data_IF_350858367276
#
_entry.id   IF_350858367276
#
_cell.length_a   1.000
_cell.length_b   1.000
_cell.length_c   1.000
_cell.angle_alpha   90.00
_cell.angle_beta   90.00
_cell.angle_gamma   90.00
#
_symmetry.space_group_name_H-M   'P 1'
#
loop_
_entity.id
_entity.type
_entity.pdbx_description
1 polymer ?
#
# COMPACT_ATOMS: atom_id res chain seq x y z
N UNK A 1 5.58 19.38 0.88
CA UNK A 1 4.64 17.97 0.59
C UNK A 1 4.41 17.60 1.59
N UNK A 2 3.18 17.60 1.70
CA UNK A 2 2.61 16.68 2.92
C UNK A 2 2.30 15.20 3.15
N UNK A 3 1.94 14.83 2.03
CA UNK A 3 1.84 13.22 0.94
C UNK A 3 2.59 12.77 0.06
N UNK A 4 3.01 11.72 -0.10
CA UNK A 4 3.64 10.89 -1.10
C UNK A 4 2.94 9.86 -1.58
N UNK A 5 2.10 9.53 -2.33
CA UNK A 5 1.26 8.07 -2.97
C UNK A 5 2.39 7.41 -3.44
N UNK A 6 2.55 6.56 -3.34
CA UNK A 6 3.84 5.42 -3.72
C UNK A 6 3.38 4.52 -4.37
N UNK A 7 3.14 4.23 -5.62
CA UNK A 7 2.36 3.14 -6.40
C UNK A 7 3.59 2.06 -7.66
N UNK A 8 4.50 1.09 -6.42
CA UNK A 8 4.75 0.45 -7.30
C UNK A 8 4.36 -0.84 -8.71
N UNK A 9 4.95 -0.55 -9.88
CA UNK A 9 4.30 -1.04 -10.72
C UNK A 9 4.93 -1.78 -11.61
N UNK A 10 3.99 -2.78 -11.87
CA UNK A 10 4.72 -3.89 -12.73
C UNK A 10 3.23 -4.87 -13.60
N UNK A 11 3.55 -5.00 -14.80
CA UNK A 11 2.46 -5.76 -15.54
C UNK A 11 0.95 -5.32 -14.98
N UNK A 12 0.28 -4.39 -14.98
CA UNK A 12 -1.07 -3.55 -14.70
C UNK A 12 -1.88 -2.77 -14.83
N UNK A 13 -1.18 -2.62 -16.44
CA UNK A 13 -2.32 -1.72 -17.64
C UNK A 13 -3.61 -1.51 -17.66
N UNK A 14 -3.99 -2.57 -17.38
CA UNK A 14 -5.62 -2.73 -17.11
C UNK A 14 -5.89 -2.16 -15.76
N UNK A 15 -5.40 -1.83 -14.85
CA UNK A 15 -6.03 -1.62 -13.20
C UNK A 15 -5.66 -0.03 -13.33
N UNK A 16 -3.94 0.45 -13.81
CA UNK A 16 -3.78 1.59 -13.48
C UNK A 16 -3.86 2.72 -13.85
N UNK A 17 -4.47 2.80 -14.44
CA UNK A 17 -5.32 4.08 -14.96
C UNK A 17 -6.85 4.52 -14.07
N UNK A 18 -7.19 3.49 -13.41
CA UNK A 18 -8.21 3.65 -12.12
C UNK A 18 -7.89 3.87 -10.80
N UNK A 19 -6.82 2.72 -10.24
CA UNK A 19 -5.91 3.51 -10.01
C UNK A 19 -5.38 5.13 -9.45
N UNK A 20 -4.71 5.27 -10.57
CA UNK A 20 -4.53 7.22 -10.56
C UNK A 20 -5.11 7.48 -10.46
N UNK A 21 -6.69 7.79 -11.05
CA UNK A 21 -7.73 8.58 -11.22
C UNK A 21 -8.02 8.83 -9.54
N UNK A 22 -8.16 7.53 -8.72
CA UNK A 22 -8.65 7.68 -7.29
C UNK A 22 -7.72 8.18 -6.73
N UNK A 23 -6.61 8.35 -6.63
CA UNK A 23 -5.35 9.00 -6.42
C UNK A 23 -5.37 10.37 -6.54
N UNK A 24 -6.05 10.76 -7.69
CA UNK A 24 -6.22 12.63 -7.88
C UNK A 24 -7.48 12.79 -7.79
N UNK A 25 -8.22 12.02 -7.03
CA UNK A 25 -9.88 12.35 -6.79
C UNK A 25 -9.51 12.72 -5.28
N UNK A 26 -9.16 13.53 -4.96
CA UNK A 26 -8.76 14.05 -3.28
C UNK A 26 -8.76 15.43 -3.23
N UNK A 27 -9.41 15.38 -1.65
CA UNK A 27 -9.61 16.78 -1.18
C UNK A 27 -8.47 17.82 -0.81
N UNK A 28 -6.85 17.19 -0.85
CA UNK A 28 -6.14 18.05 -0.90
C UNK A 28 -5.65 18.62 -2.09
N UNK A 29 -4.90 20.06 -1.90
CA UNK A 29 -4.40 20.60 -3.14
C UNK A 29 -3.27 20.04 -3.65
N UNK A 30 -3.37 19.66 -5.28
CA UNK A 30 -2.59 18.45 -6.47
C UNK A 30 -0.61 19.75 -5.87
N UNK A 31 -0.82 20.46 -5.16
CA UNK A 31 0.92 21.11 -4.55
C UNK A 31 0.71 20.45 -3.53
N UNK A 32 -0.02 19.97 -2.47
CA UNK A 32 0.54 19.38 -1.31
C UNK A 32 0.10 18.28 -1.44
N UNK A 33 0.47 17.16 -2.37
CA UNK A 33 0.84 15.87 -2.31
C UNK A 33 0.94 15.10 -3.78
N UNK A 34 2.00 14.28 -4.08
CA UNK A 34 2.47 13.86 -5.13
C UNK A 34 2.08 12.67 -5.01
N UNK A 35 2.19 11.74 -6.75
CA UNK A 35 2.20 10.33 -6.79
C UNK A 35 2.85 10.00 -7.54
N UNK A 36 3.97 9.32 -6.94
CA UNK A 36 5.01 8.34 -7.75
C UNK A 36 5.21 7.13 -8.52
N UNK A 37 4.50 7.44 -9.66
CA UNK A 37 4.59 5.82 -10.35
C UNK A 37 5.68 4.98 -10.83
N UNK A 38 5.98 3.84 -9.93
CA UNK A 38 7.56 3.40 -10.15
C UNK A 38 6.97 2.63 -11.30
N UNK A 39 7.52 2.41 -11.94
CA UNK A 39 7.82 2.23 -13.35
C UNK A 39 8.74 0.41 -12.98
N UNK A 40 8.77 -0.53 -12.91
CA UNK A 40 9.69 -1.73 -12.40
C UNK A 40 9.71 -2.36 -13.21
N UNK A 41 10.35 -2.17 -14.59
CA UNK A 41 10.86 -2.45 -15.70
C UNK A 41 9.56 -3.49 -16.40
N UNK A 42 8.04 -3.19 -16.34
CA UNK A 42 7.38 -3.58 -17.08
C UNK A 42 7.05 -3.69 -18.61
N UNK A 43 6.82 -4.96 -18.67
CA UNK A 43 6.43 -4.99 -20.46
C UNK A 43 5.31 -5.02 -20.93
N UNK A 44 4.54 -4.42 -20.00
CA UNK A 44 3.24 -3.95 -20.82
C UNK A 44 2.94 -2.49 -21.33
N UNK A 45 1.78 -1.65 -21.14
CA UNK A 45 1.85 -0.23 -21.66
C UNK A 45 1.36 0.87 -20.67
N UNK A 46 1.61 0.01 -19.31
CA UNK A 46 1.49 0.67 -18.12
C UNK A 46 2.49 2.54 -18.13
N UNK A 47 3.82 2.12 -18.57
CA UNK A 47 4.47 3.39 -18.71
C UNK A 47 3.67 4.75 -19.91
N UNK A 48 2.99 4.49 -20.45
CA UNK A 48 2.39 5.39 -21.66
C UNK A 48 0.79 5.34 -20.72
N UNK A 49 -0.11 4.65 -19.93
CA UNK A 49 -0.77 5.23 -19.49
C UNK A 49 -0.45 6.28 -18.41
N UNK A 50 0.77 6.05 -17.65
CA UNK A 50 1.41 6.96 -16.21
C UNK A 50 1.79 8.05 -17.04
N UNK A 51 2.43 8.18 -17.98
CA UNK A 51 2.61 9.66 -19.14
C UNK A 51 1.33 10.31 -19.46
N UNK A 52 0.16 9.19 -19.94
CA UNK A 52 -0.98 10.05 -20.10
C UNK A 52 -1.33 11.07 -19.07
N UNK A 53 -1.35 10.33 -17.77
CA UNK A 53 -1.71 11.58 -16.25
C UNK A 53 -0.74 12.60 -16.18
N UNK A 54 0.22 11.96 -16.66
CA UNK A 54 1.49 13.07 -15.94
C UNK A 54 1.36 14.44 -17.18
N UNK A 55 0.82 14.54 -18.01
CA UNK A 55 0.82 15.59 -19.00
C UNK A 55 -0.40 16.63 -18.36
N UNK A 56 -1.37 16.28 -17.58
CA UNK A 56 -2.38 17.15 -17.08
C UNK A 56 -2.52 17.35 -15.65
N UNK A 57 -1.30 16.53 -14.56
CA UNK A 57 -1.15 16.59 -13.57
C UNK A 57 0.71 16.41 -12.80
N UNK A 58 0.88 17.85 -12.53
CA UNK A 58 2.10 18.36 -12.17
C UNK A 58 2.39 17.62 -11.10
N UNK A 59 1.43 16.86 -10.11
CA UNK A 59 1.68 16.59 -8.94
C UNK A 59 2.40 15.07 -9.46
N UNK A 60 1.96 14.19 -10.55
CA UNK A 60 2.40 13.00 -11.16
C UNK A 60 4.30 13.03 -11.36
N UNK A 61 4.87 12.23 -10.58
CA UNK A 61 6.00 12.04 -11.03
C UNK A 61 6.26 10.09 -11.51
N UNK A 62 6.43 10.28 -12.71
CA UNK A 62 7.27 8.88 -13.12
C UNK A 62 8.66 8.58 -12.65
N UNK A 63 8.84 7.23 -12.22
CA UNK A 63 10.45 6.84 -12.27
C UNK A 63 10.06 5.49 -12.75
N UNK A 64 11.20 5.25 -13.40
CA UNK A 64 12.09 4.31 -14.46
C UNK A 64 13.26 2.95 -13.83
N UNK A 65 12.61 1.88 -14.00
CA UNK A 65 14.10 1.24 -13.43
C UNK A 65 14.08 -0.10 -14.01
N UNK A 66 15.21 -1.24 -14.41
CA UNK A 66 15.15 -2.42 -14.41
C UNK A 66 14.19 -3.48 -13.82
N UNK A 67 13.76 -4.25 -13.79
CA UNK A 67 13.09 -5.33 -12.86
C UNK A 67 13.59 -5.34 -11.86
N UNK A 68 13.29 -5.30 -10.54
CA UNK A 68 13.89 -5.53 -9.29
C UNK A 68 13.26 -6.39 -8.11
N UNK A 69 11.64 -6.42 -8.40
CA UNK A 69 10.84 -6.84 -7.88
C UNK A 69 10.01 -5.73 -6.81
N UNK A 70 8.77 -5.97 -6.14
CA UNK A 70 7.80 -4.86 -5.57
C UNK A 70 8.34 -4.25 -4.21
N UNK A 71 9.71 -5.11 -3.18
CA UNK A 71 10.56 -4.33 -2.83
C UNK A 71 11.08 -3.49 -2.64
N UNK A 72 11.85 -3.40 -4.31
CA UNK A 72 12.97 -2.61 -4.78
C UNK A 72 12.36 -1.47 -4.86
N UNK A 73 10.64 -1.61 -5.94
CA UNK A 73 10.11 -0.44 -6.27
C UNK A 73 9.48 -0.05 -5.28
N UNK A 74 9.25 -0.01 -4.49
CA UNK A 74 8.67 0.92 -3.05
C UNK A 74 9.52 1.23 -2.45
N UNK A 75 11.17 0.61 -2.68
CA UNK A 75 12.09 1.63 -1.87
C UNK A 75 12.49 2.49 -2.62
N UNK A 76 12.65 2.47 -3.95
CA UNK A 76 12.68 3.76 -5.24
C UNK A 76 11.71 4.64 -5.08
N UNK A 77 10.29 4.19 -4.27
CA UNK A 77 9.59 5.21 -4.60
C UNK A 77 9.99 5.97 -3.08
N UNK A 78 10.10 5.35 -1.92
CA UNK A 78 10.64 6.10 -0.60
C UNK A 78 11.44 6.55 -1.02
N UNK A 79 12.69 6.41 -1.81
CA UNK A 79 13.80 7.30 -1.65
C UNK A 79 13.45 8.80 -2.13
N UNK A 80 12.73 8.63 -3.44
CA UNK A 80 12.03 9.54 -4.23
C UNK A 80 10.88 10.91 -3.60
N UNK A 81 10.41 9.87 -2.88
CA UNK A 81 9.56 11.14 -1.93
C UNK A 81 10.06 12.41 -0.81
N UNK A 82 9.06 13.07 -1.16
CA UNK A 82 9.11 14.33 -0.86
C UNK A 82 8.26 15.15 0.17
N UNK A 83 6.74 13.94 0.58
CA UNK A 83 5.91 14.02 1.66
C UNK A 83 6.14 14.11 2.99
N UNK A 84 5.74 14.47 3.74
CA UNK A 84 6.00 14.19 5.58
C UNK A 84 5.74 13.24 5.72
N UNK A 85 4.56 12.69 4.94
CA UNK A 85 3.81 10.90 5.17
C UNK A 85 4.04 10.20 4.00
N UNK A 86 3.66 9.04 3.62
CA UNK A 86 4.31 8.04 3.03
C UNK A 86 3.02 7.10 2.93
N UNK A 87 2.13 6.87 1.68
CA UNK A 87 1.61 5.77 1.65
C UNK A 87 2.02 4.86 0.38
N UNK A 88 2.25 3.84 0.55
CA UNK A 88 2.17 2.87 -0.43
C UNK A 88 0.71 2.32 -0.98
N UNK A 89 0.79 2.68 -2.27
CA UNK A 89 -0.49 1.95 -3.13
C UNK A 89 -0.47 1.03 -3.95
N UNK A 90 -0.70 -0.33 -3.87
CA UNK A 90 -0.77 -0.79 -5.13
C UNK A 90 -1.29 -0.57 -6.39
N UNK A 91 -0.84 -0.62 -7.33
CA UNK A 91 -1.27 -0.02 -8.63
C UNK A 91 -2.49 -0.99 -9.30
N UNK A 92 -2.99 -2.62 -8.90
CA UNK A 92 -4.37 -2.82 -9.12
C UNK A 92 -5.37 -2.60 -8.19
N UNK A 93 -5.27 -1.64 -7.32
CA UNK A 93 -6.05 -0.85 -6.15
C UNK A 93 -6.96 0.52 -6.11
N UNK A 94 -7.64 0.45 -5.41
CA UNK A 94 -7.56 2.24 -5.65
C UNK A 94 -7.81 2.53 -4.09
N UNK A 95 -8.05 3.86 -3.77
CA UNK A 95 -7.76 4.84 -2.45
C UNK A 95 -9.31 4.89 -2.59
N UNK A 96 -10.23 5.46 -1.58
CA UNK A 96 -11.26 6.39 -1.42
C UNK A 96 -11.28 7.64 -1.36
N UNK A 97 -11.93 8.06 -2.35
CA UNK A 97 -12.14 9.60 -3.06
C UNK A 97 -12.38 10.53 -1.64
N UNK A 98 -11.40 11.55 -1.48
CA UNK A 98 -11.36 12.95 -0.56
C UNK A 98 -11.18 12.24 1.32
N UNK A 99 -10.13 10.90 0.94
CA UNK A 99 -9.52 10.42 1.81
C UNK A 99 -8.70 11.34 2.57
N UNK A 100 -7.59 11.71 1.81
CA UNK A 100 -6.04 12.34 2.28
C UNK A 100 -6.41 13.75 3.40
N UNK A 101 -7.07 14.37 2.89
CA UNK A 101 -7.03 15.44 3.58
C UNK A 101 -7.28 14.81 5.64
N UNK A 102 -8.15 14.54 5.22
CA UNK A 102 -8.43 13.58 6.52
C UNK A 102 -7.10 12.61 7.45
N UNK A 103 -6.47 11.92 6.47
CA UNK A 103 -5.30 11.08 7.32
C UNK A 103 -4.24 11.91 7.60
N UNK A 104 -4.01 12.99 6.22
CA UNK A 104 -3.05 13.94 7.16
C UNK A 104 -2.90 14.64 8.46
N UNK A 105 -4.74 15.30 8.75
CA UNK A 105 -5.34 15.93 10.09
C UNK A 105 -4.60 14.74 10.95
N UNK A 106 -5.33 13.68 10.98
CA UNK A 106 -4.73 12.52 12.25
C UNK A 106 -3.51 12.05 12.18
N UNK A 107 -3.13 11.81 11.14
CA UNK A 107 -0.93 11.73 11.32
C UNK A 107 -0.63 12.93 12.25
N UNK A 108 -0.85 14.00 11.99
CA UNK A 108 -0.33 15.56 12.46
C UNK A 108 -0.87 15.59 13.58
N UNK A 109 -2.10 15.78 13.74
CA UNK A 109 -2.96 16.38 15.18
C UNK A 109 -2.08 14.94 16.39
N UNK A 110 -2.00 14.05 16.16
CA UNK A 110 -1.44 12.76 16.79
C UNK A 110 -0.24 12.53 16.98
N UNK A 111 0.79 13.15 15.79
CA UNK A 111 1.77 13.23 15.55
C UNK A 111 2.53 11.76 15.77
N UNK A 112 1.96 10.88 14.40
CA UNK A 112 1.77 9.76 14.86
C UNK A 112 2.83 8.83 13.92
N UNK A 113 4.06 8.00 13.97
CA UNK A 113 5.16 7.54 13.02
C UNK A 113 4.15 6.35 12.50
N UNK A 114 2.96 6.15 12.58
CA UNK A 114 2.04 5.15 11.38
C UNK A 114 0.43 4.92 11.72
N UNK A 115 -0.35 5.26 10.99
CA UNK A 115 -1.55 5.01 11.02
C UNK A 115 -2.55 3.56 10.22
N UNK A 116 -3.00 2.99 10.70
CA UNK A 116 -3.41 1.67 10.13
C UNK A 116 -5.09 2.31 9.78
N UNK A 117 -4.60 1.75 8.59
CA UNK A 117 -6.19 1.98 7.49
C UNK A 117 -7.18 0.80 7.25
N UNK A 118 -8.20 1.08 7.53
CA UNK A 118 -9.49 0.23 7.11
C UNK A 118 -9.39 0.16 5.51
N UNK A 119 -10.03 -1.02 5.08
CA UNK A 119 -9.90 -1.57 3.74
C UNK A 119 -11.43 -1.83 3.43
N UNK A 120 -11.95 -2.08 2.02
CA UNK A 120 -12.81 -3.25 1.69
C UNK A 120 -12.34 -4.07 0.87
N UNK A 121 -12.51 -5.16 0.45
CA UNK A 121 -12.87 -5.97 -1.00
C UNK A 121 -13.81 -5.72 -1.86
N UNK A 122 -12.65 -6.02 -3.12
CA UNK A 122 -13.64 -5.71 -4.41
C UNK A 122 -13.87 -6.76 -5.53
N UNK A 123 -14.34 -7.61 -5.46
CA UNK A 123 -14.41 -8.54 -6.35
C UNK A 123 -15.10 -7.97 -7.68
N UNK A 124 -14.37 -8.57 -8.96
CA UNK A 124 -14.68 -8.56 -10.55
C UNK A 124 -15.96 -7.99 -10.92
N UNK A 125 -17.14 -7.71 -9.77
CA UNK A 125 -18.61 -7.68 -10.21
C UNK A 125 -18.55 -6.56 -9.61
N UNK A 126 -17.47 -5.60 -8.93
CA UNK A 126 -17.76 -4.69 -7.77
C UNK A 126 -18.79 -4.85 -6.53
N UNK A 127 -19.24 -6.12 -6.36
CA UNK A 127 -19.80 -6.51 -5.06
C UNK A 127 -18.58 -6.60 -3.74
N UNK A 128 -18.52 -5.76 -3.03
CA UNK A 128 -17.64 -5.66 -1.61
C UNK A 128 -18.07 -6.79 -0.68
N UNK A 129 -16.59 -7.69 -0.75
CA UNK A 129 -16.70 -9.12 -0.30
C UNK A 129 -16.07 -8.60 1.12
N UNK A 130 -16.82 -8.98 2.41
CA UNK A 130 -16.50 -9.75 3.73
C UNK A 130 -15.53 -10.58 3.80
N UNK A 131 -14.78 -10.28 3.13
CA UNK A 131 -13.44 -12.26 3.17
C UNK A 131 -12.16 -11.33 4.17
N UNK A 132 -11.96 -10.19 4.15
CA UNK A 132 -11.17 -9.54 5.67
C UNK A 132 -11.98 -8.55 5.59
N UNK A 133 -12.69 -8.44 6.31
CA UNK A 133 -13.60 -6.82 6.95
C UNK A 133 -12.83 -6.84 8.23
N UNK A 134 -11.86 -5.47 7.90
CA UNK A 134 -11.59 -4.54 8.84
C UNK A 134 -12.60 -4.12 9.58
N UNK A 135 -13.84 -4.22 9.28
CA UNK A 135 -14.94 -3.81 10.16
C UNK A 135 -15.47 -4.94 11.36
N UNK A 136 -14.35 -5.83 11.16
CA UNK A 136 -14.83 -6.82 13.01
C UNK A 136 -13.87 -6.17 13.45
N UNK A 137 -12.72 -5.21 13.23
CA UNK A 137 -11.31 -4.88 14.28
C UNK A 137 -12.47 -3.56 14.86
N UNK A 138 -12.70 -4.29 16.45
CA UNK A 138 -13.00 -3.45 17.45
C UNK A 138 -12.62 -1.42 16.88
N UNK A 139 -13.67 -0.86 16.79
CA UNK A 139 -13.37 0.89 16.78
C UNK A 139 -12.41 1.03 17.91
N UNK A 140 -10.90 1.39 17.77
CA UNK A 140 -10.11 1.73 18.59
C UNK A 140 -9.82 3.55 17.84
N UNK A 141 -10.06 3.95 19.28
CA UNK A 141 -9.62 5.49 19.21
C UNK A 141 -8.10 5.83 19.88
N UNK A 142 -7.57 4.99 20.36
CA UNK A 142 -6.57 5.23 21.08
C UNK A 142 -5.39 4.95 20.58
N UNK A 143 -4.43 5.72 20.82
CA UNK A 143 -2.58 5.47 20.47
C UNK A 143 -2.27 4.33 21.29
N UNK A 144 -1.77 3.48 20.50
CA UNK A 144 -0.88 2.52 20.96
C UNK A 144 0.67 2.73 20.38
N UNK A 145 1.57 1.81 21.04
CA UNK A 145 2.89 1.14 20.96
C UNK A 145 2.65 0.08 20.74
N UNK A 146 4.26 -0.16 18.76
CA UNK A 146 4.04 -0.51 17.91
C UNK A 146 3.60 -2.29 18.09
N UNK A 147 4.27 -2.79 19.75
CA UNK A 147 3.95 -4.40 19.71
C UNK A 147 3.03 -4.22 20.45
N UNK A 148 2.29 -3.59 21.11
CA UNK A 148 0.79 -3.54 21.69
C UNK A 148 -0.18 -3.61 20.60
N UNK A 149 0.17 -2.79 19.79
CA UNK A 149 -0.68 -2.77 18.56
C UNK A 149 -0.92 -3.83 17.95
N UNK A 150 0.42 -4.37 17.84
CA UNK A 150 0.41 -5.33 17.03
C UNK A 150 -0.55 -6.76 17.47
N UNK A 151 -0.49 -6.77 18.67
CA UNK A 151 -0.88 -7.97 19.59
C UNK A 151 -2.70 -7.59 20.08
N UNK A 152 -2.54 -6.26 20.09
CA UNK A 152 -4.03 -5.98 20.51
C UNK A 152 -5.24 -5.46 19.56
N UNK A 153 -4.72 -4.76 18.75
CA UNK A 153 -5.67 -4.17 17.47
C UNK A 153 -5.44 -4.70 16.12
N UNK A 154 -4.06 -5.12 15.84
CA UNK A 154 -4.01 -5.41 14.43
C UNK A 154 -4.39 -6.83 13.93
N UNK A 155 -4.07 -7.69 15.13
CA UNK A 155 -4.22 -9.60 14.78
C UNK A 155 -3.03 -9.45 13.57
N UNK A 156 -3.57 -10.28 12.21
CA UNK A 156 -2.55 -10.83 11.49
C UNK A 156 -2.36 -10.25 9.76
N UNK A 157 -3.28 -9.08 9.85
CA UNK A 157 -3.12 -8.06 8.67
C UNK A 157 -1.67 -6.80 8.78
N UNK A 158 -0.92 -7.87 7.81
CA UNK A 158 0.05 -6.95 7.82
C UNK A 158 0.70 -6.74 5.98
N UNK A 159 0.00 -5.72 5.83
CA UNK A 159 -0.06 -5.72 4.37
C UNK A 159 0.52 -3.90 4.34
N UNK A 160 1.53 -3.44 3.45
CA UNK A 160 2.00 -2.47 3.13
C UNK A 160 1.12 -1.29 3.00
N UNK A 161 0.26 -1.39 2.11
CA UNK A 161 -0.49 -0.40 1.48
C UNK A 161 -1.75 0.04 2.73
N UNK A 162 -1.73 -1.18 4.07
CA UNK A 162 -2.98 -0.48 4.77
C UNK A 162 -2.38 0.38 5.67
N UNK A 163 -0.94 0.83 5.89
CA UNK A 163 -0.31 1.60 6.55
C UNK A 163 0.24 3.14 5.91
N UNK A 164 -0.10 4.15 6.53
CA UNK A 164 0.36 5.68 6.10
C UNK A 164 1.42 5.73 7.46
N UNK A 165 2.58 5.90 6.99
CA UNK A 165 4.36 5.96 7.72
C UNK A 165 4.48 7.53 7.57
N UNK A 166 4.80 8.01 8.84
CA UNK A 166 5.43 9.00 8.66
C UNK A 166 7.14 8.79 8.39
N UNK A 167 7.54 9.91 7.18
CA UNK A 167 8.62 9.07 6.28
C UNK A 167 9.79 9.42 6.50
N UNK A 168 10.25 10.39 7.70
CA UNK A 168 11.24 10.16 8.30
C UNK A 168 11.52 8.97 9.70
N UNK A 169 9.95 8.68 9.78
CA UNK A 169 10.37 7.49 10.77
C UNK A 169 11.12 6.11 9.78
N UNK A 170 10.72 5.92 8.94
CA UNK A 170 11.06 4.93 8.22
C UNK A 170 12.73 5.13 7.58
N UNK A 171 12.81 6.68 7.30
CA UNK A 171 14.50 6.94 6.70
C UNK A 171 14.94 6.94 8.02
N UNK A 172 14.94 7.44 8.96
CA UNK A 172 16.00 8.08 9.90
C UNK A 172 16.20 6.29 11.07
N UNK A 173 15.09 5.38 10.79
CA UNK A 173 16.07 4.44 10.94
C UNK A 173 16.05 3.38 10.17
N UNK A 174 16.34 3.54 8.82
CA UNK A 174 16.92 2.28 7.88
C UNK A 174 16.00 1.75 7.40
N UNK A 175 14.35 2.09 7.54
CA UNK A 175 13.47 0.72 7.40
C UNK A 175 13.34 0.67 5.70
N UNK A 176 13.74 -0.16 4.86
CA UNK A 176 13.41 -0.45 3.77
C UNK A 176 12.87 -2.11 3.41
N UNK A 177 12.12 -1.83 2.49
CA UNK A 177 12.09 -3.19 2.24
C UNK A 177 12.95 -4.33 1.82
N UNK A 178 12.55 -6.03 2.54
CA UNK A 178 14.05 -6.56 1.99
C UNK A 178 13.56 -7.03 0.38
N UNK A 179 14.63 -6.96 -0.60
CA UNK A 179 14.39 -7.43 -1.56
C UNK A 179 14.78 -8.93 -1.81
N UNK A 180 13.84 -9.58 -2.92
CA UNK A 180 14.09 -10.72 -3.24
C UNK A 180 13.51 -11.67 -2.08
N UNK A 181 12.53 -11.27 -1.34
CA UNK A 181 11.16 -12.18 -0.54
C UNK A 181 10.17 -12.17 -1.05
N UNK A 182 9.49 -13.47 -0.75
CA UNK A 182 8.14 -12.85 -1.05
C UNK A 182 7.28 -12.98 0.32
N UNK A 183 6.48 -12.04 0.40
CA UNK A 183 5.55 -11.76 1.63
C UNK A 183 6.78 -10.78 2.25
N UNK A 184 7.23 -9.88 1.59
CA UNK A 184 7.74 -8.50 1.94
C UNK A 184 7.29 -7.69 2.86
N UNK A 185 5.85 -7.41 2.90
CA UNK A 185 4.97 -6.84 4.03
C UNK A 185 5.38 -7.45 5.56
N UNK A 186 5.47 -8.41 5.71
CA UNK A 186 4.96 -9.36 6.91
C UNK A 186 6.06 -9.37 7.28
N UNK A 187 7.47 -9.23 6.54
CA UNK A 187 8.78 -9.17 6.89
C UNK A 187 9.12 -7.60 7.26
N UNK A 188 8.57 -6.75 6.54
CA UNK A 188 8.81 -5.07 6.66
C UNK A 188 8.25 -5.37 8.34
N UNK A 189 6.83 -5.79 8.38
CA UNK A 189 5.77 -4.91 9.43
C UNK A 189 6.62 -5.56 10.67
N UNK A 190 7.14 -6.62 10.53
CA UNK A 190 7.66 -7.25 12.18
C UNK A 190 9.04 -6.43 12.35
N UNK A 191 10.06 -5.80 11.53
CA UNK A 191 11.07 -4.66 11.34
C UNK A 191 9.98 -3.41 11.74
N UNK A 192 9.67 -2.88 11.50
CA UNK A 192 8.88 -1.43 11.60
C UNK A 192 7.63 -1.08 12.66
N UNK A 193 6.99 -2.07 12.76
CA UNK A 193 5.89 -1.73 13.93
C UNK A 193 6.26 -1.96 15.27
N UNK A 194 7.33 -2.70 15.87
CA UNK A 194 7.79 -2.89 17.25
C UNK A 194 8.25 -1.84 17.45
N UNK A 195 9.46 -0.93 16.62
CA UNK A 195 9.72 0.54 16.55
C UNK A 195 8.88 1.82 16.68
N UNK A 196 7.60 1.92 15.73
CA UNK A 196 6.69 2.79 16.37
C UNK A 196 6.27 2.88 17.94
N UNK A 197 5.92 4.17 17.96
CA UNK A 197 5.57 4.57 19.34
C UNK A 197 4.56 5.64 19.51
N UNK A 198 3.80 5.78 18.10
CA UNK A 198 2.55 5.95 18.03
C UNK A 198 1.97 5.67 16.64
N UNK A 199 1.55 4.76 17.07
CA UNK A 199 0.62 3.82 15.57
C UNK A 199 -1.11 4.05 16.29
N UNK A 200 -1.79 4.35 15.54
CA UNK A 200 -3.08 4.34 15.67
C UNK A 200 -4.51 3.95 14.46
N UNK A 201 -5.33 3.24 14.86
CA UNK A 201 -6.39 2.83 13.82
C UNK A 201 -6.83 4.05 13.39
N UNK A 202 -7.38 4.42 11.95
CA UNK A 202 -8.27 4.89 11.13
C UNK A 202 -9.65 4.17 10.87
N UNK A 203 -10.86 4.62 11.78
CA UNK A 203 -11.90 3.71 11.92
C UNK A 203 -12.70 4.28 10.25
N UNK A 204 -12.41 4.85 9.39
CA UNK A 204 -12.55 5.00 7.95
C UNK A 204 -12.27 4.25 6.58
N UNK A 205 -12.88 3.19 6.05
CA UNK A 205 -12.56 2.82 4.75
C UNK A 205 -11.80 3.58 3.66
N UNK A 206 -10.45 3.46 3.81
CA UNK A 206 -9.50 4.52 2.88
C UNK A 206 -9.12 3.65 1.42
N UNK A 207 -9.13 2.32 1.87
CA UNK A 207 -8.42 1.53 0.49
C UNK A 207 -9.21 0.57 0.16
N UNK A 208 -9.18 0.30 -1.10
CA UNK A 208 -9.97 -0.89 -1.61
C UNK A 208 -9.87 -1.75 -2.66
N UNK A 209 -9.19 -3.32 -1.92
CA UNK A 209 -8.54 -4.15 -2.52
C UNK A 209 -9.57 -5.05 -3.26
N UNK A 210 -8.57 -4.88 -4.64
CA UNK A 210 -8.99 -5.70 -5.84
C UNK A 210 -8.43 -6.75 -6.05
N UNK A 211 -9.80 -7.87 -6.09
CA UNK A 211 -9.80 -9.17 -6.06
C UNK A 211 -9.48 -9.75 -7.38
N UNK A 212 -8.49 -10.02 -8.50
CA UNK A 212 -7.93 -10.49 -9.60
C UNK A 212 -7.55 -11.47 -9.80
N UNK A 213 -7.67 -12.05 -10.74
CA UNK A 213 -7.20 -13.65 -11.55
C UNK A 213 -5.61 -12.75 -11.97
N UNK A 214 -4.51 -14.08 -11.28
CA UNK A 214 -3.07 -13.94 -11.87
C UNK A 214 -2.47 -13.24 -10.73
N UNK A 215 -3.40 -12.54 -9.47
CA UNK A 215 -2.74 -11.45 -8.12
C UNK A 215 -1.18 -12.31 -7.87
N UNK A 216 -0.28 -12.00 -6.94
CA UNK A 216 0.86 -12.89 -6.32
C UNK A 216 0.42 -13.69 -5.26
N UNK A 217 -0.59 -13.70 -4.64
CA UNK A 217 -1.85 -14.35 -3.50
C UNK A 217 -2.16 -15.23 -4.05
N UNK A 218 -3.16 -15.67 -5.06
CA UNK A 218 -3.42 -16.41 -5.90
C UNK A 218 -2.28 -17.44 -6.69
N UNK A 219 -1.86 -16.85 -7.23
CA UNK A 219 -0.60 -17.95 -8.15
C UNK A 219 0.28 -18.65 -7.22
N UNK A 220 0.49 -18.48 -5.67
CA UNK A 220 0.97 -19.09 -4.26
C UNK A 220 0.52 -20.25 -4.00
N UNK A 221 -1.15 -19.59 -3.49
CA UNK A 221 -2.40 -20.39 -2.87
C UNK A 221 -1.92 -21.70 -4.27
N UNK A 222 -2.00 -21.70 -5.16
CA UNK A 222 -2.06 -22.53 -6.24
C UNK A 222 -1.17 -23.40 -6.15
N UNK A 223 -0.13 -23.15 -6.24
CA UNK A 223 1.50 -24.18 -6.19
C UNK A 223 1.29 -24.53 -4.65
N UNK A 224 0.97 -23.61 -4.02
CA UNK A 224 1.06 -24.92 -2.48
C UNK A 224 0.17 -25.88 -2.24
N UNK A 225 -1.11 -25.75 -3.28
CA UNK A 225 -2.24 -26.52 -3.07
C UNK A 225 -1.68 -27.92 -4.26
N UNK A 226 -0.45 -27.49 -5.15
CA UNK A 226 0.17 -28.48 -5.96
C UNK A 226 1.08 -29.58 -5.30
N UNK A 227 1.91 -28.65 -4.89
CA UNK A 227 3.18 -29.38 -3.46
C UNK A 227 1.97 -30.64 -2.60
N UNK A 228 1.45 -29.56 -1.92
CA UNK A 228 0.33 -30.62 -1.17
C UNK A 228 -0.28 -32.05 -1.76
N UNK A 229 -0.71 -32.41 -3.02
CA UNK A 229 -1.11 -32.96 -3.35
C UNK A 229 -0.23 -33.91 -4.08
N UNK A 230 0.97 -33.41 -4.61
CA UNK A 230 1.90 -34.48 -4.69
C UNK A 230 2.64 -34.96 -3.29
N UNK A 231 2.23 -34.25 -2.20
CA UNK A 231 2.88 -35.44 -1.28
C UNK A 231 1.91 -36.09 -0.66
N UNK A 232 0.48 -36.05 -0.93
CA UNK A 232 -0.36 -36.85 -0.51
C UNK A 232 -0.31 -38.10 -1.31
N UNK A 233 -0.20 -38.41 -2.57
CA UNK A 233 0.16 -39.15 -3.69
C UNK A 233 1.53 -40.34 -3.58
N UNK A 234 2.26 -40.03 -2.52
CA UNK A 234 3.71 -40.61 -2.27
C UNK A 234 3.74 -41.36 -0.92
N UNK A 235 2.83 -42.06 -0.49
CA UNK A 235 2.30 -42.83 0.15
C UNK A 235 1.90 -44.05 0.00
#
# INVERSE_FOLDING_TARGET
MLLSLILPTYNVEAYLGKCIESCLNQDLPKSEYEIIVEIDGSPDHSINIAKRYQENNDNIKIITRENGGLSAARNTGLKAANGEYVWFVDSDDSITENCLKAIYEEMTQYNLDALWLKWCNMNKFHNIIPLYDCTLCKEDDEIHEGLDFMCSVMGIYYFAWSFVFKRNFLIDNGFLFKEGLFYEDTEFAYRVLPAAKRIKLFCKVCYTYNIRQGSIAQTISSKKSFSDKKRARGC
#
